data_IF_529111977512
#
_entry.id   IF_529111977512
#
_cell.length_a   1.000
_cell.length_b   1.000
_cell.length_c   1.000
_cell.angle_alpha   90.00
_cell.angle_beta   90.00
_cell.angle_gamma   90.00
#
_symmetry.space_group_name_H-M   'P 1'
#
loop_
_entity.id
_entity.type
_entity.pdbx_description
1 polymer ?
#
# COMPACT_ATOMS: atom_id res chain seq x y z
N UNK A 1 -6.78 11.91 8.46
CA UNK A 1 -7.64 12.74 10.05
C UNK A 1 -8.83 12.29 9.34
N UNK A 2 -9.58 12.60 8.83
CA UNK A 2 -11.35 12.00 7.74
C UNK A 2 -11.52 10.71 8.18
N UNK A 3 -10.44 9.82 7.34
CA UNK A 3 -10.67 8.31 7.23
C UNK A 3 -10.68 7.40 8.92
N UNK A 4 -9.25 7.81 9.06
CA UNK A 4 -9.17 8.00 11.08
C UNK A 4 -10.59 8.01 11.97
N UNK A 5 -11.10 9.02 12.15
CA UNK A 5 -12.10 9.58 12.29
C UNK A 5 -13.67 8.26 11.87
N UNK A 6 -13.64 8.15 10.34
CA UNK A 6 -14.81 6.98 10.09
C UNK A 6 -14.03 5.50 11.00
N UNK A 7 -13.03 5.42 10.59
CA UNK A 7 -12.61 4.18 11.56
C UNK A 7 -13.36 3.94 12.70
N UNK A 8 -12.83 5.38 13.15
CA UNK A 8 -13.09 5.74 14.97
C UNK A 8 -15.25 5.03 14.64
N UNK A 9 -16.02 5.92 14.25
CA UNK A 9 -17.26 6.12 13.90
C UNK A 9 -17.84 4.45 13.39
N UNK A 10 -16.88 3.48 12.67
CA UNK A 10 -17.78 2.65 12.41
C UNK A 10 -16.82 1.27 13.69
N UNK A 11 -16.00 1.06 14.54
CA UNK A 11 -15.51 0.47 15.71
C UNK A 11 -16.73 0.51 16.80
N UNK A 12 -17.87 1.90 16.55
CA UNK A 12 -19.17 1.84 17.46
C UNK A 12 -19.75 0.53 16.75
N UNK A 13 -20.20 0.65 15.67
CA UNK A 13 -20.92 -0.77 15.13
C UNK A 13 -20.42 -2.17 15.02
N UNK A 14 -19.06 -1.80 15.77
CA UNK A 14 -18.43 -3.67 15.70
C UNK A 14 -19.33 -4.27 17.04
N UNK A 15 -19.63 -3.44 18.15
CA UNK A 15 -20.15 -4.23 19.16
C UNK A 15 -21.75 -4.57 18.24
N UNK A 16 -22.33 -4.24 17.75
CA UNK A 16 -23.45 -4.26 17.30
C UNK A 16 -23.38 -5.74 16.03
N UNK A 17 -21.86 -6.04 15.39
CA UNK A 17 -22.17 -7.29 14.92
C UNK A 17 -21.36 -8.49 15.96
N UNK A 18 -21.00 -8.08 17.09
CA UNK A 18 -20.55 -9.19 18.25
C UNK A 18 -21.74 -9.70 18.93
N UNK A 19 -22.94 -9.01 18.71
CA UNK A 19 -24.34 -9.42 19.28
C UNK A 19 -24.74 -10.33 17.71
N UNK A 20 -24.59 -9.51 16.96
CA UNK A 20 -25.23 -10.56 15.68
C UNK A 20 -24.02 -11.57 15.21
N UNK A 21 -23.19 -11.74 15.86
CA UNK A 21 -22.42 -13.35 15.61
C UNK A 21 -23.14 -14.18 16.72
N UNK A 22 -23.62 -13.65 17.62
CA UNK A 22 -23.89 -14.58 19.15
C UNK A 22 -24.99 -15.39 18.47
N UNK A 23 -26.03 -14.52 17.69
CA UNK A 23 -27.25 -14.80 17.22
C UNK A 23 -26.76 -15.54 15.92
N UNK A 24 -25.87 -16.35 15.06
CA UNK A 24 -25.62 -16.71 14.11
C UNK A 24 -25.70 -15.84 12.96
N UNK A 25 -26.30 -14.75 13.09
CA UNK A 25 -27.10 -13.94 12.04
C UNK A 25 -25.43 -13.53 10.83
N UNK A 26 -25.63 -14.55 10.07
CA UNK A 26 -24.40 -14.29 9.01
C UNK A 26 -24.83 -12.75 7.56
N UNK A 27 -26.62 -12.96 8.13
CA UNK A 27 -26.94 -12.15 6.87
C UNK A 27 -26.82 -10.73 7.48
N UNK A 28 -27.04 -10.24 8.38
CA UNK A 28 -26.91 -9.36 9.27
C UNK A 28 -25.28 -8.93 9.29
N UNK A 29 -24.88 -9.74 9.14
CA UNK A 29 -23.28 -9.07 9.36
C UNK A 29 -22.60 -8.61 8.09
N UNK A 30 -22.97 -9.88 6.79
CA UNK A 30 -22.62 -9.46 5.67
C UNK A 30 -23.32 -7.66 5.48
N UNK A 31 -24.31 -7.80 5.71
CA UNK A 31 -25.31 -6.46 5.53
C UNK A 31 -24.24 -4.71 6.55
N UNK A 32 -24.11 -5.51 7.65
CA UNK A 32 -22.97 -4.28 7.80
C UNK A 32 -21.54 -3.87 7.52
N UNK A 33 -21.35 -5.16 7.24
CA UNK A 33 -19.91 -5.43 6.07
C UNK A 33 -20.06 -4.22 4.63
N UNK A 34 -21.29 -4.49 4.06
CA UNK A 34 -21.57 -3.76 3.14
C UNK A 34 -21.63 -2.33 2.97
N UNK A 35 -22.43 -2.31 3.84
CA UNK A 35 -22.57 -0.80 4.55
C UNK A 35 -21.67 0.03 5.04
N UNK A 36 -20.52 -0.57 5.58
CA UNK A 36 -19.24 0.11 6.12
C UNK A 36 -18.59 0.09 4.73
N UNK A 37 -18.68 -0.83 3.74
CA UNK A 37 -17.31 -0.24 2.32
C UNK A 37 -18.08 0.70 1.61
N UNK A 38 -19.55 1.05 1.31
CA UNK A 38 -20.20 1.51 0.98
C UNK A 38 -20.26 2.90 1.32
N UNK A 39 -20.36 3.13 3.18
CA UNK A 39 -19.84 4.31 3.44
C UNK A 39 -18.27 4.80 3.22
N UNK A 40 -17.53 3.89 3.53
CA UNK A 40 -15.90 4.34 2.92
C UNK A 40 -15.52 4.66 1.68
N UNK A 41 -16.93 4.08 0.62
CA UNK A 41 -16.36 4.36 -0.56
C UNK A 41 -16.60 5.79 -0.93
N UNK A 42 -18.25 6.11 -0.80
CA UNK A 42 -18.79 7.49 -0.64
C UNK A 42 -18.00 8.17 -0.48
N UNK A 43 -17.34 8.10 1.31
CA UNK A 43 -16.83 9.00 1.43
C UNK A 43 -15.33 9.67 0.65
N UNK A 44 -14.54 8.45 0.12
CA UNK A 44 -13.41 8.58 -0.45
C UNK A 44 -13.87 9.07 -2.17
N UNK A 45 -15.38 8.83 -2.54
CA UNK A 45 -15.84 9.43 -3.81
C UNK A 45 -16.11 10.64 -3.46
N UNK A 46 -16.52 11.30 -2.53
CA UNK A 46 -17.20 12.74 -2.16
C UNK A 46 -15.59 13.70 -1.72
N UNK A 47 -14.74 12.78 -1.36
CA UNK A 47 -13.36 13.28 -0.72
C UNK A 47 -12.45 13.99 -2.34
N UNK A 48 -12.52 12.93 -3.36
CA UNK A 48 -12.10 13.23 -4.56
C UNK A 48 -12.94 13.85 -5.66
N UNK A 49 -14.33 13.68 -5.29
CA UNK A 49 -15.08 13.93 -6.71
C UNK A 49 -15.00 16.07 -6.50
N UNK A 50 -15.63 16.14 -4.83
CA UNK A 50 -16.03 17.38 -5.04
C UNK A 50 -14.83 18.12 -5.48
N UNK A 51 -13.81 18.01 -5.11
CA UNK A 51 -12.45 19.13 -5.01
C UNK A 51 -12.28 19.37 -7.05
N UNK A 52 -12.32 17.83 -7.31
CA UNK A 52 -12.49 17.96 -9.10
C UNK A 52 -13.41 19.05 -10.45
N UNK A 53 -14.21 18.27 -9.54
CA UNK A 53 -15.84 18.85 -10.18
C UNK A 53 -15.37 20.51 -9.93
N UNK A 54 -15.56 21.21 -8.73
CA UNK A 54 -15.62 22.80 -8.44
C UNK A 54 -14.47 23.18 -8.32
N UNK A 55 -13.26 22.15 -8.25
CA UNK A 55 -11.67 22.87 -8.15
C UNK A 55 -10.83 22.91 -9.35
N UNK A 56 -11.09 21.85 -10.54
CA UNK A 56 -10.61 21.99 -10.92
C UNK A 56 -9.76 23.72 -12.10
N UNK A 57 -11.11 24.28 -12.51
CA UNK A 57 -10.90 25.35 -12.70
C UNK A 57 -10.39 26.51 -12.20
N UNK A 58 -10.06 26.93 -10.57
CA UNK A 58 -9.66 27.54 -9.76
C UNK A 58 -8.45 26.98 -9.18
N UNK A 59 -8.23 25.73 -9.39
CA UNK A 59 -7.12 25.33 -9.58
C UNK A 59 -5.84 25.37 -10.28
N UNK A 60 -6.31 25.82 -11.64
CA UNK A 60 -5.42 25.89 -12.46
C UNK A 60 -4.78 28.10 -12.58
N UNK A 61 -5.87 28.31 -12.00
CA UNK A 61 -5.44 30.04 -12.21
C UNK A 61 -4.74 30.38 -10.77
N UNK A 62 -5.10 29.04 -9.53
CA UNK A 62 -3.81 29.21 -8.71
C UNK A 62 -2.51 28.51 -8.57
N UNK A 63 -2.33 27.83 -9.38
CA UNK A 63 -0.91 27.16 -10.50
C UNK A 63 -0.37 28.46 -10.56
N UNK A 64 -1.25 29.02 -11.95
CA UNK A 64 -0.46 30.60 -12.72
C UNK A 64 -0.08 31.10 -12.10
N UNK A 65 0.03 31.50 -10.60
CA UNK A 65 -0.22 32.79 -9.60
C UNK A 65 1.42 31.78 -9.31
N UNK A 66 1.79 31.04 -8.70
CA UNK A 66 2.55 30.28 -7.64
C UNK A 66 3.98 30.19 -9.07
N UNK A 67 5.24 30.62 -8.62
CA UNK A 67 6.25 30.85 -9.11
C UNK A 67 6.66 29.23 -9.76
N UNK A 68 7.37 29.44 -11.80
CA UNK A 68 7.33 28.27 -11.92
C UNK A 68 8.51 27.50 -11.09
N UNK A 69 9.20 27.91 -10.30
CA UNK A 69 10.52 26.72 -9.58
C UNK A 69 9.78 26.19 -8.68
N UNK A 70 8.55 26.58 -8.07
CA UNK A 70 7.99 26.11 -7.30
C UNK A 70 7.17 24.98 -7.49
N UNK A 71 6.55 25.16 -8.79
CA UNK A 71 5.67 23.70 -9.86
C UNK A 71 6.59 23.16 -10.00
N UNK A 72 7.87 23.47 -10.87
CA UNK A 72 9.08 22.69 -10.83
C UNK A 72 9.20 21.93 -9.94
N UNK A 73 9.63 22.24 -9.19
CA UNK A 73 10.40 21.59 -7.28
C UNK A 73 8.83 20.20 -7.18
N UNK A 74 7.49 20.86 -7.48
CA UNK A 74 6.52 19.66 -6.85
C UNK A 74 6.65 18.60 -7.56
N UNK A 75 6.81 18.85 -9.23
CA UNK A 75 6.69 17.88 -10.24
C UNK A 75 7.89 16.83 -10.08
N UNK A 76 9.33 17.69 -9.62
CA UNK A 76 10.31 16.49 -9.36
C UNK A 76 10.05 16.15 -7.74
N UNK A 77 9.33 16.87 -6.57
CA UNK A 77 8.93 15.75 -6.03
C UNK A 77 7.41 14.75 -6.24
N UNK A 78 6.87 15.17 -6.92
CA UNK A 78 5.80 14.40 -7.26
C UNK A 78 6.81 12.80 -8.36
N UNK A 79 7.45 13.16 -9.07
CA UNK A 79 8.22 12.13 -9.97
C UNK A 79 9.23 11.20 -9.01
N UNK A 80 9.25 11.54 -7.93
CA UNK A 80 10.22 10.48 -6.51
C UNK A 80 9.12 9.73 -6.21
N UNK A 81 7.60 10.35 -6.33
CA UNK A 81 6.77 9.41 -5.38
C UNK A 81 6.80 7.83 -6.02
N UNK A 82 7.31 7.35 -7.20
CA UNK A 82 6.86 5.97 -7.22
C UNK A 82 8.28 5.23 -7.08
N UNK A 83 9.33 5.86 -6.65
CA UNK A 83 10.93 5.22 -6.12
C UNK A 83 10.75 5.22 -4.81
N UNK A 84 10.22 6.11 -4.13
CA UNK A 84 9.55 5.58 -2.27
C UNK A 84 8.73 4.51 -2.16
N UNK A 85 7.43 4.44 -3.43
CA UNK A 85 6.93 3.33 -2.95
C UNK A 85 7.41 2.24 -3.33
N UNK A 86 8.54 1.23 -4.16
CA UNK A 86 8.88 0.54 -4.05
C UNK A 86 10.68 0.33 -3.16
N UNK A 87 11.11 1.54 -2.70
CA UNK A 87 11.71 1.72 -1.84
C UNK A 87 11.12 0.98 -0.10
N UNK A 88 9.98 1.32 -0.25
CA UNK A 88 9.11 1.01 0.92
C UNK A 88 8.58 -0.90 1.12
N UNK A 89 8.16 -0.86 -0.86
CA UNK A 89 7.96 -2.73 -0.74
C UNK A 89 9.65 -3.28 -0.68
N UNK A 90 10.03 -2.96 -1.02
CA UNK A 90 11.52 -3.63 -1.17
C UNK A 90 12.20 -3.71 0.68
N UNK A 91 12.03 -2.67 1.61
CA UNK A 91 12.11 -2.15 3.22
C UNK A 91 11.36 -3.60 3.58
N UNK A 92 10.24 -3.54 3.13
CA UNK A 92 9.14 -5.13 3.97
C UNK A 92 9.99 -6.31 3.86
N UNK A 93 10.13 -6.37 2.04
CA UNK A 93 10.10 -7.62 1.76
C UNK A 93 12.10 -8.05 2.08
N UNK A 94 13.10 -6.80 2.03
CA UNK A 94 14.18 -7.38 2.20
C UNK A 94 14.66 -8.00 3.20
N UNK A 95 15.41 -9.13 3.33
CA UNK A 95 16.13 -10.33 3.81
C UNK A 95 17.30 -10.35 3.58
N UNK A 96 18.41 -10.06 4.60
CA UNK A 96 20.34 -10.33 4.74
C UNK A 96 19.89 -11.23 3.75
N UNK A 97 19.89 -12.50 3.63
CA UNK A 97 19.61 -13.64 2.54
C UNK A 97 19.41 -13.16 1.24
N UNK A 98 18.48 -12.25 1.24
CA UNK A 98 17.85 -11.70 -0.71
C UNK A 98 18.73 -10.80 -1.29
N UNK A 99 19.56 -10.30 -0.56
CA UNK A 99 20.99 -8.87 -0.76
C UNK A 99 21.34 -9.54 -2.24
N UNK A 100 22.14 -10.57 -2.44
CA UNK A 100 23.12 -10.83 -3.38
C UNK A 100 21.38 -11.00 -4.62
N UNK A 101 20.66 -11.67 -4.89
CA UNK A 101 19.66 -11.87 -5.59
C UNK A 101 18.97 -10.31 -5.98
N UNK A 102 19.26 -9.61 -4.99
CA UNK A 102 18.56 -7.93 -5.65
C UNK A 102 19.67 -7.23 -6.34
N UNK A 103 20.78 -7.70 -5.61
CA UNK A 103 22.34 -7.06 -6.58
C UNK A 103 22.30 -7.36 -8.21
N UNK A 104 21.90 -8.89 -8.17
CA UNK A 104 22.03 -9.39 -9.32
C UNK A 104 20.92 -8.69 -10.34
N UNK A 105 19.62 -8.79 -10.01
CA UNK A 105 18.48 -7.99 -10.59
C UNK A 105 19.00 -6.54 -10.75
N UNK A 106 19.46 -5.71 -9.86
CA UNK A 106 20.13 -4.69 -10.20
C UNK A 106 20.91 -3.95 -11.35
N UNK A 107 22.02 -5.06 -11.27
CA UNK A 107 22.57 -4.72 -12.46
C UNK A 107 22.19 -5.50 -13.62
N UNK A 108 21.52 -6.06 -14.10
CA UNK A 108 20.80 -6.70 -15.17
C UNK A 108 19.75 -5.35 -15.23
N UNK A 109 18.72 -4.78 -14.53
CA UNK A 109 18.09 -3.89 -15.13
C UNK A 109 19.30 -2.21 -15.64
N UNK A 110 20.36 -2.57 -14.67
CA UNK A 110 21.08 -0.71 -15.18
C UNK A 110 22.15 -1.02 -16.29
N UNK A 111 22.74 -2.08 -16.56
CA UNK A 111 23.60 -2.47 -17.52
C UNK A 111 22.97 -3.30 -18.64
N UNK A 112 22.16 -4.47 -18.67
CA UNK A 112 21.75 -5.17 -19.86
C UNK A 112 20.49 -4.06 -20.37
N UNK A 113 19.67 -3.23 -19.72
CA UNK A 113 18.38 -2.74 -20.13
C UNK A 113 17.38 -3.38 -20.26
N UNK A 114 17.24 -4.67 -19.59
CA UNK A 114 16.37 -5.56 -20.14
C UNK A 114 14.88 -5.14 -19.38
N UNK A 115 13.52 -5.08 -19.89
CA UNK A 115 12.31 -5.04 -19.45
C UNK A 115 12.20 -6.02 -18.20
N UNK A 116 11.36 -4.85 -17.09
CA UNK A 116 11.39 -5.15 -15.70
C UNK A 116 10.84 -7.09 -15.46
N UNK A 117 10.25 -6.68 -16.65
CA UNK A 117 9.46 -8.51 -17.02
C UNK A 117 10.31 -8.84 -17.19
N UNK A 118 10.78 -9.15 -17.79
CA UNK A 118 12.24 -10.15 -18.25
C UNK A 118 13.12 -10.22 -17.23
N UNK A 119 13.48 -9.35 -16.43
CA UNK A 119 13.99 -9.69 -14.72
C UNK A 119 13.05 -10.46 -14.14
N UNK A 120 11.81 -9.75 -13.76
CA UNK A 120 11.35 -10.93 -12.77
C UNK A 120 10.88 -12.35 -12.75
N UNK A 121 10.47 -12.63 -14.43
CA UNK A 121 10.20 -14.07 -14.73
C UNK A 121 11.49 -14.89 -14.40
N UNK A 122 13.12 -14.36 -14.96
CA UNK A 122 13.73 -14.90 -14.32
C UNK A 122 14.00 -15.13 -13.37
N UNK A 123 13.92 -13.76 -11.94
CA UNK A 123 13.72 -14.10 -10.74
C UNK A 123 12.81 -14.92 -10.03
N UNK A 124 11.36 -15.36 -10.96
CA UNK A 124 10.46 -16.09 -10.22
C UNK A 124 10.96 -17.64 -10.82
N UNK A 125 11.46 -17.83 -11.99
CA UNK A 125 12.46 -19.44 -11.78
C UNK A 125 13.50 -19.44 -11.20
N UNK A 126 14.18 -18.43 -10.90
CA UNK A 126 15.51 -19.10 -9.83
C UNK A 126 14.37 -19.18 -8.36
N UNK A 127 13.68 -18.45 -8.11
CA UNK A 127 13.04 -18.87 -6.79
C UNK A 127 12.19 -20.22 -6.56
N UNK A 128 11.39 -20.28 -7.64
CA UNK A 128 10.68 -21.99 -8.13
C UNK A 128 12.08 -23.17 -7.81
N UNK A 129 12.87 -22.95 -8.57
CA UNK A 129 13.98 -24.00 -8.15
C UNK A 129 14.89 -23.88 -6.65
N UNK A 130 14.84 -22.95 -5.95
CA UNK A 130 15.32 -22.81 -4.90
C UNK A 130 14.02 -23.63 -3.98
N UNK A 131 13.33 -22.84 -4.23
CA UNK A 131 11.75 -23.66 -3.17
C UNK A 131 11.72 -24.93 -3.51
N UNK A 132 11.85 -25.58 -4.54
CA UNK A 132 11.76 -27.03 -5.16
C UNK A 132 13.16 -27.83 -4.44
N UNK A 133 14.21 -26.78 -4.40
CA UNK A 133 15.26 -27.72 -3.47
C UNK A 133 14.91 -27.64 -2.29
N UNK A 134 14.81 -26.80 -1.71
CA UNK A 134 14.62 -26.80 -0.55
C UNK A 134 14.03 -27.75 0.51
N UNK A 135 13.81 -28.85 0.84
CA UNK A 135 12.90 -29.43 1.14
C UNK A 135 12.35 -28.45 2.40
N UNK A 136 10.97 -28.60 2.64
CA UNK A 136 9.86 -27.70 3.30
C UNK A 136 10.28 -27.59 4.70
N UNK A 137 11.50 -26.77 5.00
CA UNK A 137 11.58 -26.41 5.99
C UNK A 137 10.41 -25.01 6.38
N UNK A 138 9.73 -24.68 7.44
CA UNK A 138 8.77 -24.24 7.68
C UNK A 138 9.18 -22.41 7.65
N UNK A 139 8.18 -21.90 7.08
CA UNK A 139 8.49 -20.58 6.49
C UNK A 139 8.38 -20.17 7.85
N UNK A 140 9.73 -19.51 8.21
CA UNK A 140 9.58 -18.80 9.17
C UNK A 140 9.25 -17.51 9.27
N UNK A 141 8.23 -17.33 9.96
CA UNK A 141 7.71 -15.76 9.66
C UNK A 141 8.49 -14.78 10.48
N UNK A 142 8.93 -13.85 9.15
CA UNK A 142 10.18 -13.34 9.88
C UNK A 142 8.87 -12.11 11.17
N UNK A 143 9.60 -12.94 12.18
CA UNK A 143 8.94 -12.08 13.72
C UNK A 143 10.06 -11.02 13.55
N UNK A 144 9.17 -9.70 12.95
CA UNK A 144 9.10 -8.64 13.80
C UNK A 144 9.51 -8.78 15.16
N UNK A 145 11.11 -8.48 15.71
CA UNK A 145 11.08 -8.18 16.85
C UNK A 145 9.98 -6.40 17.25
N UNK A 146 8.91 -7.15 17.50
CA UNK A 146 8.43 -6.51 18.09
C UNK A 146 9.23 -5.94 18.88
N UNK A 147 9.02 -4.34 18.77
CA UNK A 147 9.90 -3.57 20.34
C UNK A 147 8.51 -3.21 20.69
N UNK A 148 8.19 -4.42 21.90
CA UNK A 148 7.05 -4.26 22.63
C UNK A 148 8.77 -3.95 24.43
N UNK A 149 8.36 -2.50 24.35
CA UNK A 149 9.38 -2.37 25.30
C UNK A 149 9.54 -0.71 24.77
N UNK A 150 9.51 0.41 25.11
CA UNK A 150 8.63 0.90 26.43
C UNK A 150 7.20 1.03 26.15
N UNK A 151 6.42 1.72 27.06
CA UNK A 151 6.31 1.75 28.43
C UNK A 151 4.78 2.80 28.56
N UNK A 152 4.01 2.72 29.30
CA UNK A 152 2.77 3.14 29.50
C UNK A 152 1.90 3.45 28.25
#
# INVERSE_FOLDING_TARGET
>A
MGITFLFSVMSGVMSRCDRMAENADTRGIERVNYLALLALGTFYFLCAFLPIYFGAEHAKTIIDVLPQRLIDGLGVAGGIMPAIGFAVLLKIMMKNVYIPYFILGFVAAAWLKLPVLAIAAAALAMALIDLLRKSPEPTQPSAQKEEFEDGI
#
